data_IF_207298999321
#
_entry.id   IF_207298999321
#
_cell.length_a   1.000
_cell.length_b   1.000
_cell.length_c   1.000
_cell.angle_alpha   90.00
_cell.angle_beta   90.00
_cell.angle_gamma   90.00
#
_symmetry.space_group_name_H-M   'P 1'
#
loop_
_entity.id
_entity.type
_entity.pdbx_description
1 polymer ?
#
# COMPACT_ATOMS: atom_id res chain seq x y z
N UNK A 1 -0.28 -0.70 -28.14
CA UNK A 1 -0.37 -1.69 -29.14
C UNK A 1 -0.24 -3.23 -28.89
N UNK A 2 0.46 -3.33 -28.00
CA UNK A 2 -0.01 -5.40 -28.02
C UNK A 2 -1.79 -5.39 -27.50
N UNK A 3 -2.37 -4.51 -26.99
CA UNK A 3 -3.59 -5.19 -26.53
C UNK A 3 -4.54 -4.37 -27.52
N UNK A 4 -3.98 -3.26 -28.52
CA UNK A 4 -4.93 -3.39 -29.55
C UNK A 4 -4.85 -4.57 -30.72
N UNK A 5 -3.96 -5.17 -30.90
CA UNK A 5 -3.74 -6.09 -31.93
C UNK A 5 -3.91 -7.56 -31.13
N UNK A 6 -4.10 -7.70 -29.76
CA UNK A 6 -5.14 -8.80 -29.25
C UNK A 6 -6.40 -8.47 -29.74
N UNK A 7 -6.94 -7.45 -29.54
CA UNK A 7 -8.47 -7.21 -29.09
C UNK A 7 -8.56 -7.28 -30.33
N UNK A 8 -8.22 -6.74 -31.66
CA UNK A 8 -8.36 -7.16 -33.06
C UNK A 8 -8.37 -8.70 -33.38
N UNK A 9 -7.61 -9.38 -32.86
CA UNK A 9 -7.81 -10.98 -33.29
C UNK A 9 -8.49 -11.28 -32.53
N UNK A 10 -9.20 -11.16 -30.98
CA UNK A 10 -10.44 -11.58 -30.70
C UNK A 10 -11.38 -11.06 -30.54
N UNK A 11 -12.08 -9.85 -30.80
CA UNK A 11 -13.04 -9.50 -30.88
C UNK A 11 -13.52 -9.76 -33.06
N UNK A 12 -12.82 -10.21 -33.72
CA UNK A 12 -12.82 -10.34 -35.05
C UNK A 12 -14.08 -9.33 -35.88
N UNK A 13 -13.74 -8.00 -35.47
CA UNK A 13 -14.50 -6.91 -36.08
C UNK A 13 -14.21 -7.00 -37.59
N UNK A 14 -12.76 -6.73 -37.82
CA UNK A 14 -12.26 -7.10 -39.40
C UNK A 14 -11.40 -7.85 -39.68
N UNK A 15 -10.50 -8.29 -41.06
CA UNK A 15 -9.87 -9.01 -40.99
C UNK A 15 -8.32 -8.93 -40.19
N UNK A 16 -7.96 -9.97 -39.66
CA UNK A 16 -6.74 -9.45 -38.10
C UNK A 16 -6.16 -8.96 -39.54
N UNK A 17 -5.07 -9.38 -40.50
CA UNK A 17 -4.23 -8.75 -41.84
C UNK A 17 -4.30 -7.26 -41.71
N UNK A 18 -5.87 -6.92 -42.09
CA UNK A 18 -6.30 -5.64 -42.33
C UNK A 18 -5.84 -4.92 -41.09
N UNK A 19 -6.23 -5.30 -39.97
CA UNK A 19 -6.09 -4.54 -38.89
C UNK A 19 -4.90 -4.07 -38.09
N UNK A 20 -4.16 -5.71 -38.53
CA UNK A 20 -2.04 -5.46 -38.38
C UNK A 20 -1.56 -4.19 -39.36
N UNK A 21 -2.16 -4.14 -40.49
CA UNK A 21 -2.23 -3.46 -41.53
C UNK A 21 -2.13 -1.92 -40.95
N UNK A 22 -3.11 -1.49 -40.36
CA UNK A 22 -3.77 -0.16 -39.92
C UNK A 22 -3.08 0.08 -39.11
N UNK A 23 -2.76 -0.79 -37.88
CA UNK A 23 -2.13 -0.75 -37.07
C UNK A 23 0.05 0.01 -37.43
N UNK A 24 0.06 -0.80 -38.32
CA UNK A 24 1.54 -0.90 -38.66
C UNK A 24 1.91 0.70 -39.42
N UNK A 25 0.86 1.00 -40.16
CA UNK A 25 0.96 2.35 -40.72
C UNK A 25 0.82 3.41 -39.89
N UNK A 26 -0.13 3.28 -38.77
CA UNK A 26 -0.22 4.29 -37.71
C UNK A 26 1.08 4.13 -37.12
N UNK A 27 1.93 3.38 -36.65
CA UNK A 27 2.96 3.16 -35.92
C UNK A 27 4.13 4.01 -36.91
N UNK A 28 3.98 3.84 -38.28
CA UNK A 28 5.21 4.34 -38.91
C UNK A 28 4.75 6.12 -39.45
N UNK A 29 3.96 6.54 -39.37
CA UNK A 29 3.24 7.89 -39.31
C UNK A 29 3.93 8.60 -37.91
N UNK A 30 3.52 7.87 -37.04
CA UNK A 30 3.75 8.43 -35.81
C UNK A 30 5.23 8.36 -35.15
N UNK A 31 5.73 7.31 -35.39
CA UNK A 31 7.45 7.10 -35.08
C UNK A 31 8.34 7.17 -36.11
N UNK A 32 7.97 7.12 -37.55
CA UNK A 32 8.52 6.94 -38.57
C UNK A 32 10.08 8.16 -38.67
N UNK A 33 9.67 9.77 -37.69
CA UNK A 33 10.71 9.96 -37.32
C UNK A 33 11.72 9.82 -36.28
N UNK A 34 11.17 8.73 -35.39
CA UNK A 34 12.38 8.41 -34.86
C UNK A 34 13.74 7.64 -34.78
N UNK A 35 13.24 7.41 -36.18
CA UNK A 35 14.23 6.07 -36.80
C UNK A 35 13.41 4.43 -36.56
N UNK A 36 13.91 3.81 -37.55
CA UNK A 36 13.88 2.69 -37.64
C UNK A 36 13.57 1.68 -36.82
N UNK A 37 14.94 1.52 -36.15
CA UNK A 37 14.96 0.91 -34.75
C UNK A 37 12.96 0.77 -34.02
N UNK A 38 12.83 2.18 -33.80
CA UNK A 38 11.91 2.64 -32.64
C UNK A 38 10.20 2.12 -33.47
N UNK A 39 10.52 2.30 -34.81
CA UNK A 39 9.27 1.55 -35.84
C UNK A 39 9.25 0.32 -35.80
N UNK A 40 10.44 -0.27 -35.72
CA UNK A 40 10.49 -1.85 -35.74
C UNK A 40 10.30 -3.00 -34.48
N UNK A 41 10.84 -2.14 -33.49
CA UNK A 41 10.81 -2.27 -32.02
C UNK A 41 8.70 -2.44 -31.70
N UNK A 42 7.84 -1.12 -32.31
CA UNK A 42 6.74 -1.44 -32.45
C UNK A 42 5.99 -2.08 -33.10
N UNK A 43 6.18 -2.20 -34.04
CA UNK A 43 5.47 -3.50 -35.26
C UNK A 43 5.30 -4.87 -34.18
N UNK A 44 7.13 -5.43 -34.08
CA UNK A 44 7.34 -6.45 -32.73
C UNK A 44 6.08 -6.74 -31.41
N UNK A 45 5.98 -5.41 -31.27
CA UNK A 45 4.85 -5.25 -30.06
C UNK A 45 3.31 -5.84 -30.91
N UNK A 46 3.23 -5.34 -31.36
CA UNK A 46 1.94 -5.97 -32.52
C UNK A 46 1.56 -7.06 -32.85
N UNK A 47 2.82 -7.65 -33.51
CA UNK A 47 3.05 -9.39 -33.67
C UNK A 47 3.05 -9.99 -32.56
N UNK A 48 3.80 -9.47 -31.60
CA UNK A 48 3.19 -10.37 -30.40
C UNK A 48 2.34 -10.46 -29.27
N UNK A 49 1.41 -9.40 -29.53
CA UNK A 49 0.43 -9.46 -29.24
C UNK A 49 -0.78 -9.84 -29.88
N UNK A 50 -0.80 -10.71 -30.93
CA UNK A 50 -1.71 -11.70 -31.43
C UNK A 50 -1.08 -12.74 -31.44
N UNK A 51 0.64 -13.02 -31.53
CA UNK A 51 1.42 -14.46 -31.57
C UNK A 51 1.05 -15.06 -29.57
N UNK A 52 1.11 -14.07 -28.49
CA UNK A 52 1.17 -14.30 -27.36
C UNK A 52 -0.27 -14.61 -26.54
N UNK A 53 -1.10 -14.76 -27.11
CA UNK A 53 -2.62 -14.78 -26.86
C UNK A 53 -2.43 -16.31 -26.57
N UNK A 54 -3.17 -16.28 -24.95
CA UNK A 54 -2.90 -17.92 -24.16
C UNK A 54 -4.67 -17.96 -24.06
N UNK A 55 -5.54 -19.16 -24.11
CA UNK A 55 -6.77 -19.20 -23.87
C UNK A 55 -6.52 -20.24 -22.42
N UNK A 56 -7.63 -19.64 -21.63
CA UNK A 56 -7.15 -20.31 -20.77
C UNK A 56 -8.36 -20.78 -20.45
N UNK A 57 -8.63 -22.28 -20.06
CA UNK A 57 -9.70 -22.84 -19.71
C UNK A 57 -9.98 -22.96 -18.14
N UNK A 58 -11.39 -22.26 -17.74
CA UNK A 58 -11.96 -22.30 -16.86
C UNK A 58 -12.59 -23.11 -16.31
N UNK A 59 -12.05 -23.75 -14.64
CA UNK A 59 -13.04 -25.16 -14.38
C UNK A 59 -14.06 -24.75 -14.43
N UNK A 60 -14.97 -26.15 -14.68
CA UNK A 60 -16.46 -25.91 -14.17
C UNK A 60 -16.48 -25.97 -13.00
N UNK A 61 -16.13 -26.09 -12.07
CA UNK A 61 -15.93 -26.28 -10.82
C UNK A 61 -16.09 -25.12 -10.16
N UNK A 62 -15.43 -23.61 -10.30
CA UNK A 62 -15.59 -22.46 -10.90
C UNK A 62 -17.13 -21.94 -10.27
N UNK A 63 -17.73 -22.49 -11.38
CA UNK A 63 -19.17 -22.19 -11.26
C UNK A 63 -19.86 -22.33 -10.12
N UNK A 64 -19.44 -23.37 -9.40
CA UNK A 64 -20.67 -23.57 -8.24
C UNK A 64 -20.11 -23.35 -7.07
N UNK A 65 -18.40 -22.51 -6.77
CA UNK A 65 -18.07 -21.93 -5.63
C UNK A 65 -18.81 -21.17 -5.07
N UNK A 66 -19.22 -21.49 -3.88
CA UNK A 66 -20.14 -20.52 -2.88
C UNK A 66 -19.20 -19.12 -2.86
N UNK A 67 -20.07 -17.83 -2.53
CA UNK A 67 -19.28 -16.98 -2.31
C UNK A 67 -19.08 -17.33 -0.69
N UNK A 68 -17.41 -17.08 -0.37
CA UNK A 68 -17.22 -16.48 1.02
C UNK A 68 -17.90 -15.46 1.50
N UNK A 69 -18.77 -15.67 2.91
CA UNK A 69 -19.41 -14.53 3.72
C UNK A 69 -18.15 -13.66 3.98
N UNK A 70 -18.43 -12.58 3.71
CA UNK A 70 -17.71 -11.29 4.01
C UNK A 70 -17.78 -11.23 5.44
N UNK A 71 -16.57 -11.70 5.91
CA UNK A 71 -16.60 -11.20 7.65
C UNK A 71 -16.67 -10.22 7.77
N UNK A 72 -17.64 -9.46 8.61
CA UNK A 72 -18.18 -8.44 8.84
C UNK A 72 -17.11 -8.49 10.05
N UNK A 73 -16.06 -8.11 10.22
CA UNK A 73 -16.04 -7.13 11.93
C UNK A 73 -16.98 -6.57 12.33
N UNK A 74 -17.78 -6.59 13.51
CA UNK A 74 -18.51 -6.26 14.33
C UNK A 74 -17.96 -4.13 14.53
N UNK A 75 -16.35 -4.73 14.96
CA UNK A 75 -16.02 -3.56 15.69
C UNK A 75 -15.67 -2.33 14.73
N UNK A 76 -15.93 -2.52 13.99
CA UNK A 76 -15.31 -1.93 12.63
C UNK A 76 -16.28 -0.41 13.09
N UNK A 77 -15.98 1.69 12.61
CA UNK A 77 -16.34 2.31 12.86
C UNK A 77 -17.81 2.59 11.97
N UNK A 78 -18.93 2.72 12.45
CA UNK A 78 -19.72 3.17 11.62
C UNK A 78 -20.05 3.86 10.06
N UNK A 79 -19.02 4.81 10.19
CA UNK A 79 -18.45 5.34 8.93
C UNK A 79 -17.83 4.31 7.93
N UNK A 80 -17.14 3.70 8.32
CA UNK A 80 -16.48 2.24 7.42
C UNK A 80 -17.81 1.30 6.86
N UNK A 81 -18.22 1.07 7.92
CA UNK A 81 -19.44 -0.53 7.74
C UNK A 81 -20.26 0.66 6.87
N UNK A 82 -20.99 1.49 7.47
CA UNK A 82 -22.48 2.40 6.71
C UNK A 82 -22.03 2.95 5.01
N UNK A 83 -20.64 3.65 4.91
CA UNK A 83 -20.68 4.11 3.67
C UNK A 83 -19.08 3.44 2.99
N UNK A 84 -17.99 3.62 3.78
CA UNK A 84 -16.92 3.24 3.18
C UNK A 84 -17.09 1.81 2.31
N UNK A 85 -17.97 0.59 3.09
CA UNK A 85 -17.95 -0.76 2.50
C UNK A 85 -18.82 -0.19 1.35
N UNK A 86 -19.85 0.06 1.19
CA UNK A 86 -21.02 -0.06 0.26
C UNK A 86 -20.03 0.97 -0.50
N UNK A 87 -19.22 1.97 -0.38
CA UNK A 87 -18.74 2.62 -1.76
C UNK A 87 -17.62 1.40 -2.21
N UNK A 88 -16.80 0.84 -1.86
CA UNK A 88 -15.63 0.18 -1.85
C UNK A 88 -16.11 -0.87 -2.85
N UNK A 89 -17.78 -1.30 -2.65
CA UNK A 89 -18.42 -2.53 -3.28
C UNK A 89 -19.12 -2.20 -4.78
N UNK A 90 -18.81 -1.03 -4.68
CA UNK A 90 -19.10 -0.11 -5.66
C UNK A 90 -20.75 0.22 -5.40
N UNK A 91 -21.35 -0.16 -4.66
CA UNK A 91 -22.84 0.02 -4.43
C UNK A 91 -23.33 1.38 -3.92
N UNK A 92 -22.59 2.61 -4.12
CA UNK A 92 -23.01 4.13 -3.52
C UNK A 92 -23.72 4.62 -3.48
N UNK A 93 -23.99 4.53 -4.90
CA UNK A 93 -25.59 4.54 -5.34
C UNK A 93 -26.62 4.27 -4.98
N UNK A 94 -26.32 3.28 -3.79
CA UNK A 94 -27.92 2.85 -3.37
C UNK A 94 -27.85 3.81 -1.95
N UNK A 95 -26.66 4.70 -1.36
CA UNK A 95 -26.68 5.01 -0.34
C UNK A 95 -27.74 6.48 -0.36
N UNK A 96 -28.67 6.55 0.75
CA UNK A 96 -29.87 7.84 0.70
C UNK A 96 -28.10 9.37 1.00
N UNK A 97 -28.99 10.16 0.07
CA UNK A 97 -28.01 11.59 0.89
C UNK A 97 -28.25 11.83 2.12
N UNK A 98 -28.92 11.17 2.97
CA UNK A 98 -29.10 11.51 4.66
C UNK A 98 -28.08 10.84 5.17
N UNK A 99 -27.15 9.57 4.22
CA UNK A 99 -25.66 8.88 4.82
C UNK A 99 -24.54 9.70 5.21
N UNK A 100 -25.02 11.12 4.61
CA UNK A 100 -23.89 11.99 4.83
C UNK A 100 -23.65 13.08 5.63
N UNK A 101 -25.53 12.94 6.67
CA UNK A 101 -25.92 14.10 7.48
C UNK A 101 -24.54 14.01 8.14
N UNK A 102 -24.28 15.84 8.66
CA UNK A 102 -23.25 15.49 9.87
C UNK A 102 -21.37 15.79 9.08
N UNK A 103 -21.56 15.75 7.68
CA UNK A 103 -20.37 15.57 6.70
C UNK A 103 -20.96 17.18 5.73
N UNK A 104 -21.43 17.84 5.80
CA UNK A 104 -21.94 18.76 4.49
C UNK A 104 -21.24 19.81 4.51
N UNK A 105 -19.91 19.58 5.29
CA UNK A 105 -18.63 20.73 5.16
C UNK A 105 -17.82 19.36 4.22
N UNK A 106 -17.70 18.69 3.99
CA UNK A 106 -16.75 17.53 3.72
C UNK A 106 -15.76 17.01 3.92
N UNK A 107 -16.27 16.88 5.21
CA UNK A 107 -15.24 16.48 6.37
C UNK A 107 -15.09 14.86 6.12
N UNK A 108 -14.21 14.29 6.00
CA UNK A 108 -14.12 13.08 6.10
C UNK A 108 -13.44 12.14 7.26
N UNK A 109 -13.88 10.98 7.74
CA UNK A 109 -12.49 10.62 9.26
C UNK A 109 -11.27 10.43 8.46
N UNK A 110 -10.26 10.19 9.25
CA UNK A 110 -8.63 9.84 8.92
C UNK A 110 -8.58 8.69 9.07
N UNK A 111 -7.40 8.34 8.24
CA UNK A 111 -7.25 6.84 8.62
C UNK A 111 -7.82 5.27 8.28
N UNK A 112 -8.98 6.00 7.32
CA UNK A 112 -10.00 4.58 6.98
C UNK A 112 -9.01 3.82 5.90
N UNK A 113 -7.99 3.85 5.31
CA UNK A 113 -7.42 2.83 4.75
C UNK A 113 -7.18 1.90 5.24
N UNK A 114 -6.78 2.06 6.53
CA UNK A 114 -6.26 1.16 7.66
C UNK A 114 -7.20 -0.28 7.38
N UNK A 115 -8.44 -0.25 7.09
CA UNK A 115 -9.50 -1.15 7.04
C UNK A 115 -9.76 -1.31 5.47
N UNK A 116 -9.11 -1.23 4.41
CA UNK A 116 -8.74 -1.60 3.25
C UNK A 116 -8.76 -3.18 3.18
N UNK A 117 -7.71 -3.16 3.58
CA UNK A 117 -7.22 -4.39 4.10
C UNK A 117 -7.01 -5.27 2.38
N UNK A 118 -5.96 -5.36 1.47
CA UNK A 118 -6.69 -5.17 0.31
C UNK A 118 -5.34 -6.45 -0.18
N UNK A 119 -4.68 -6.67 0.62
CA UNK A 119 -4.30 -8.63 0.17
C UNK A 119 -3.49 -8.32 -1.18
N UNK A 120 -3.11 -8.09 -1.76
CA UNK A 120 -2.78 -7.36 -3.20
C UNK A 120 -1.12 -8.18 -3.50
N UNK A 121 -0.31 -8.21 -2.26
CA UNK A 121 0.65 -9.08 -2.77
C UNK A 121 0.94 -10.49 -2.57
N UNK A 122 1.81 -10.96 -3.70
CA UNK A 122 2.06 -12.27 -3.77
C UNK A 122 2.88 -12.71 -2.37
N UNK A 123 4.03 -12.23 -2.35
CA UNK A 123 5.03 -12.29 -1.36
C UNK A 123 4.97 -10.79 -0.71
N UNK A 124 5.37 -11.03 1.03
CA UNK A 124 5.82 -10.14 1.81
C UNK A 124 6.94 -10.42 2.82
N UNK A 125 7.32 -9.85 3.25
CA UNK A 125 8.90 -9.87 4.34
C UNK A 125 8.48 -10.11 4.87
N UNK A 126 9.66 -11.27 5.40
CA UNK A 126 8.85 -11.72 6.51
C UNK A 126 10.78 -11.49 7.33
N UNK A 127 11.16 -11.11 8.43
CA UNK A 127 11.90 -10.84 9.71
C UNK A 127 13.01 -11.54 9.87
N UNK A 128 13.79 -11.96 9.69
CA UNK A 128 15.08 -12.40 10.19
C UNK A 128 15.96 -11.66 10.93
N UNK A 129 15.25 -12.45 12.53
CA UNK A 129 15.72 -11.47 13.55
C UNK A 129 17.16 -11.64 13.73
N UNK A 130 18.04 -12.91 13.52
CA UNK A 130 19.38 -12.69 13.88
C UNK A 130 20.42 -12.23 12.83
N UNK A 131 19.59 -11.60 11.76
CA UNK A 131 20.28 -11.04 10.37
C UNK A 131 20.26 -9.58 10.65
N UNK A 132 19.02 -9.43 11.44
CA UNK A 132 18.70 -7.39 11.56
C UNK A 132 20.08 -6.64 12.52
N UNK A 133 20.41 -5.73 11.89
CA UNK A 133 21.11 -4.77 12.03
C UNK A 133 20.72 -3.42 13.02
N UNK A 134 19.06 -3.63 12.75
CA UNK A 134 18.33 -2.67 13.20
C UNK A 134 18.53 -1.19 13.18
N UNK A 135 18.65 -0.88 11.70
CA UNK A 135 19.15 0.12 10.68
C UNK A 135 17.66 1.01 10.63
N UNK A 136 16.73 0.69 10.80
CA UNK A 136 14.98 0.88 10.24
C UNK A 136 15.22 1.56 8.57
N UNK A 137 16.03 1.09 8.06
CA UNK A 137 15.85 1.56 6.33
C UNK A 137 14.63 1.03 5.51
N UNK A 138 14.53 -0.37 5.99
CA UNK A 138 13.73 -1.21 5.39
C UNK A 138 12.28 -0.23 5.70
N UNK A 139 11.75 0.45 6.66
CA UNK A 139 10.95 1.17 7.04
C UNK A 139 10.72 2.49 6.43
N UNK A 140 11.97 3.11 6.64
CA UNK A 140 12.03 4.35 6.04
C UNK A 140 11.86 4.50 4.47
N UNK A 141 12.11 3.78 3.49
CA UNK A 141 11.60 3.04 2.45
C UNK A 141 10.33 2.54 2.01
N UNK A 142 9.67 2.22 2.85
CA UNK A 142 8.49 1.58 2.64
C UNK A 142 7.15 2.66 2.25
N UNK A 143 6.91 2.30 1.00
CA UNK A 143 5.71 2.96 0.32
C UNK A 143 4.64 3.49 0.94
N UNK A 144 4.26 2.31 1.96
CA UNK A 144 2.78 2.27 2.49
C UNK A 144 2.98 2.19 3.86
N UNK A 145 3.48 2.36 4.48
CA UNK A 145 4.00 2.65 6.22
C UNK A 145 3.95 0.93 6.60
N UNK A 146 3.74 -0.10 5.13
CA UNK A 146 3.17 -1.47 6.07
C UNK A 146 4.67 -2.43 7.04
N UNK A 147 5.66 -1.66 6.67
CA UNK A 147 6.68 -2.74 7.57
C UNK A 147 6.90 -0.89 9.18
N UNK A 148 7.26 -1.46 10.09
CA UNK A 148 7.36 -0.52 10.96
C UNK A 148 8.40 -1.18 12.07
N UNK A 149 9.34 -0.33 13.01
CA UNK A 149 10.00 -1.25 14.01
C UNK A 149 9.12 -0.55 15.33
N UNK A 150 9.06 -1.64 15.86
CA UNK A 150 8.31 -1.27 17.34
C UNK A 150 9.73 -1.57 18.59
N UNK A 151 9.11 -0.61 19.76
CA UNK A 151 9.93 -1.14 20.95
C UNK A 151 9.16 -0.91 22.05
N UNK A 152 9.84 -1.95 22.60
CA UNK A 152 8.67 -2.86 23.64
C UNK A 152 9.49 -2.77 24.72
N UNK A 153 8.95 -2.28 26.08
CA UNK A 153 9.22 -3.07 27.47
C UNK A 153 9.11 -3.98 27.41
N UNK A 154 9.93 -4.81 28.51
CA UNK A 154 10.11 -6.31 29.12
C UNK A 154 8.72 -6.63 29.34
N UNK A 155 7.68 -5.70 30.09
CA UNK A 155 6.67 -6.37 30.15
C UNK A 155 5.74 -6.15 29.51
N UNK A 156 5.54 -4.99 27.96
CA UNK A 156 4.88 -5.24 26.76
C UNK A 156 5.56 -6.32 25.96
N UNK A 157 6.24 -6.94 26.06
CA UNK A 157 6.72 -7.78 25.48
C UNK A 157 6.53 -9.23 26.02
N UNK A 158 6.10 -9.46 26.99
CA UNK A 158 5.74 -10.51 28.18
C UNK A 158 4.32 -10.98 27.75
N UNK A 159 3.42 -9.98 27.16
CA UNK A 159 2.02 -9.97 26.58
C UNK A 159 1.84 -10.28 25.35
N UNK A 160 2.93 -10.79 24.55
CA UNK A 160 2.46 -10.51 22.96
C UNK A 160 2.57 -12.16 23.09
N UNK A 161 1.78 -11.60 21.49
CA UNK A 161 1.43 -13.28 21.21
C UNK A 161 2.62 -14.36 20.97
N UNK A 162 2.27 -15.20 20.99
CA UNK A 162 3.22 -16.42 20.94
C UNK A 162 4.37 -16.36 19.90
N UNK A 163 4.16 -16.08 18.92
CA UNK A 163 5.15 -15.99 17.58
C UNK A 163 5.70 -14.36 17.10
N UNK A 164 5.46 -13.25 18.51
CA UNK A 164 6.19 -12.03 18.43
C UNK A 164 7.73 -12.21 18.97
N UNK A 165 8.39 -12.76 18.32
CA UNK A 165 9.65 -12.57 18.48
C UNK A 165 10.29 -11.41 18.42
N UNK A 166 11.12 -11.18 19.60
CA UNK A 166 11.98 -9.83 20.09
C UNK A 166 12.98 -10.19 20.26
N UNK A 167 14.10 -9.00 19.65
CA UNK A 167 15.56 -8.88 20.49
C UNK A 167 15.77 -7.43 21.21
N UNK A 168 17.09 -7.40 22.16
CA UNK A 168 17.51 -6.39 22.67
C UNK A 168 17.72 -5.62 21.69
N UNK A 169 16.91 -4.64 21.89
CA UNK A 169 17.52 -2.87 20.97
C UNK A 169 18.79 -2.47 21.23
N UNK A 170 19.56 -2.23 19.91
CA UNK A 170 20.42 -1.45 19.82
C UNK A 170 20.31 -0.17 19.78
N UNK A 171 21.39 0.40 20.18
CA UNK A 171 21.31 2.11 20.61
C UNK A 171 21.66 2.62 21.91
N UNK A 172 21.95 3.98 22.01
CA UNK A 172 22.29 4.65 23.08
C UNK A 172 20.26 5.03 23.65
N UNK A 173 20.35 4.55 24.84
CA UNK A 173 18.71 5.14 25.05
C UNK A 173 17.91 4.18 25.03
N UNK A 174 18.51 2.64 24.14
CA UNK A 174 17.20 1.62 24.13
C UNK A 174 17.53 0.41 25.04
N UNK A 175 18.82 0.79 26.05
CA UNK A 175 19.13 -0.58 26.84
C UNK A 175 17.89 -1.37 27.48
N UNK A 176 17.33 -0.95 27.74
CA UNK A 176 15.84 -0.92 28.48
C UNK A 176 15.12 -1.87 27.30
N UNK A 177 14.99 -1.76 26.05
CA UNK A 177 13.84 -2.42 25.01
C UNK A 177 14.22 -3.19 24.39
N UNK A 178 13.22 -4.15 23.90
CA UNK A 178 12.60 -4.93 22.69
C UNK A 178 12.72 -4.41 21.44
N UNK A 179 13.30 -4.96 20.59
CA UNK A 179 12.91 -4.38 19.28
C UNK A 179 12.65 -5.58 18.54
N UNK A 180 11.82 -4.78 17.33
CA UNK A 180 10.81 -6.05 16.70
C UNK A 180 10.95 -5.25 15.45
N UNK A 181 11.12 -5.59 14.05
CA UNK A 181 10.22 -4.74 12.49
C UNK A 181 8.96 -6.09 12.66
N UNK A 182 7.54 -5.53 12.72
CA UNK A 182 6.96 -6.19 12.10
C UNK A 182 6.21 -5.78 10.63
N UNK A 183 5.48 -6.63 10.02
CA UNK A 183 4.87 -5.83 8.97
C UNK A 183 3.33 -6.11 8.85
N UNK A 184 2.09 -5.72 8.51
CA UNK A 184 0.82 -5.65 7.89
C UNK A 184 1.20 -6.83 6.66
N UNK A 185 0.80 -7.50 6.52
CA UNK A 185 0.91 -8.22 5.32
C UNK A 185 -0.20 -7.98 4.56
N UNK A 186 -1.06 -7.95 4.62
CA UNK A 186 -2.71 -7.35 4.15
C UNK A 186 -2.67 -6.30 3.59
N UNK A 187 -1.79 -5.30 3.88
CA UNK A 187 -1.38 -3.34 3.54
C UNK A 187 -0.34 -3.58 2.79
N UNK A 188 0.55 -4.41 2.54
CA UNK A 188 1.82 -4.63 2.11
C UNK A 188 1.40 -5.00 0.64
N UNK A 189 2.14 -4.47 -0.41
CA UNK A 189 2.31 -4.73 -1.85
C UNK A 189 3.16 -5.40 -2.58
N UNK A 190 4.01 -5.87 -1.50
CA UNK A 190 4.94 -6.94 -2.40
C UNK A 190 6.20 -6.23 -3.22
N UNK A 191 6.37 -5.45 -3.25
CA UNK A 191 7.22 -4.32 -3.93
C UNK A 191 8.45 -4.80 -3.76
N UNK A 192 9.05 -5.31 -2.89
CA UNK A 192 10.51 -5.93 -2.15
C UNK A 192 11.64 -4.62 -2.24
N UNK A 193 11.18 -3.27 -1.73
CA UNK A 193 12.13 -1.98 -1.76
C UNK A 193 12.55 -2.57 -0.13
N UNK A 194 11.84 -2.78 0.89
CA UNK A 194 12.72 -2.97 1.78
C UNK A 194 13.63 -4.19 2.33
N UNK A 195 13.16 -5.20 1.49
CA UNK A 195 14.53 -6.51 1.19
C UNK A 195 15.80 -6.21 0.51
N UNK A 196 15.30 -5.41 -0.64
CA UNK A 196 16.79 -4.89 -1.58
C UNK A 196 17.65 -3.87 -0.57
N UNK A 197 17.08 -2.87 -0.01
CA UNK A 197 17.21 -1.79 0.50
C UNK A 197 18.16 -2.53 1.97
N UNK A 198 17.85 -3.17 2.58
CA UNK A 198 18.86 -4.22 3.67
C UNK A 198 20.08 -4.34 3.32
N UNK A 199 21.27 -3.56 4.11
CA UNK A 199 22.52 -3.78 4.41
C UNK A 199 23.26 -5.00 4.65
N UNK A 200 22.10 -5.34 5.46
CA UNK A 200 22.89 -6.86 6.53
C UNK A 200 23.44 -7.37 5.70
N UNK A 201 24.73 -8.26 5.92
CA UNK A 201 25.28 -9.36 5.42
C UNK A 201 24.90 -10.26 4.58
N UNK A 202 23.43 -10.85 5.60
CA UNK A 202 22.76 -11.47 5.38
C UNK A 202 21.19 -10.75 5.45
N UNK A 203 20.60 -10.77 4.62
CA UNK A 203 19.16 -10.16 4.40
C UNK A 203 18.42 -10.37 5.48
N UNK A 204 17.84 -9.19 6.16
CA UNK A 204 17.03 -9.31 7.18
C UNK A 204 15.71 -9.46 7.36
N UNK A 205 15.67 -9.24 6.23
CA UNK A 205 14.43 -9.19 5.40
C UNK A 205 14.47 -10.07 3.94
N UNK A 206 13.50 -11.37 4.07
CA UNK A 206 13.18 -12.33 2.92
C UNK A 206 11.81 -12.63 2.62
N UNK A 207 11.22 -12.26 1.07
CA UNK A 207 10.20 -12.66 0.77
C UNK A 207 9.76 -13.76 0.79
N UNK A 208 8.54 -13.95 1.26
CA UNK A 208 7.71 -15.22 1.47
C UNK A 208 6.54 -14.90 0.66
N UNK A 209 6.07 -16.31 0.35
CA UNK A 209 4.27 -16.22 -0.14
C UNK A 209 3.43 -15.74 1.26
N UNK A 210 2.65 -15.00 0.89
CA UNK A 210 1.85 -14.12 1.29
C UNK A 210 0.49 -15.43 2.60
N UNK A 211 0.47 -16.23 1.93
CA UNK A 211 -0.57 -17.46 2.63
C UNK A 211 0.25 -18.47 3.88
N UNK A 212 1.53 -17.48 3.51
CA UNK A 212 2.22 -18.19 4.68
C UNK A 212 2.27 -17.60 6.05
N UNK A 213 2.65 -16.19 5.39
CA UNK A 213 2.50 -15.25 6.54
C UNK A 213 1.71 -14.54 6.88
N UNK A 214 0.23 -14.37 6.62
CA UNK A 214 -0.91 -14.15 6.38
C UNK A 214 -1.31 -13.67 7.92
N UNK A 215 -1.80 -14.97 8.60
CA UNK A 215 -2.25 -15.00 10.03
C UNK A 215 -1.11 -14.83 11.09
N UNK A 216 -0.18 -15.08 10.74
CA UNK A 216 0.74 -14.68 12.10
C UNK A 216 1.39 -12.99 12.56
N UNK A 217 1.61 -12.71 11.02
CA UNK A 217 1.41 -11.26 10.65
C UNK A 217 0.77 -10.47 11.15
N UNK A 218 -0.54 -10.85 10.67
CA UNK A 218 -1.80 -9.65 11.21
C UNK A 218 -2.55 -9.71 12.46
N UNK A 219 -2.17 -10.75 13.54
CA UNK A 219 -1.74 -11.09 14.84
C UNK A 219 -1.09 -10.26 15.82
N UNK A 220 0.29 -10.21 15.00
CA UNK A 220 1.20 -9.45 15.69
C UNK A 220 1.07 -7.55 15.18
N UNK A 221 0.83 -7.52 14.23
CA UNK A 221 0.65 -6.31 13.84
C UNK A 221 -0.53 -5.59 14.47
N UNK A 222 -1.97 -6.90 14.57
CA UNK A 222 -2.99 -5.57 15.69
C UNK A 222 -2.13 -5.42 17.19
N UNK A 223 -1.52 -6.38 17.79
CA UNK A 223 -0.81 -6.71 19.01
C UNK A 223 -0.02 -5.01 18.75
N UNK A 224 0.86 -5.06 17.87
CA UNK A 224 2.24 -4.01 18.10
C UNK A 224 1.60 -2.57 17.69
N UNK A 225 0.17 -2.15 17.33
CA UNK A 225 -0.09 -1.21 16.57
C UNK A 225 -1.44 -0.50 18.07
N UNK A 226 -1.60 -1.56 18.75
CA UNK A 226 -2.40 -1.36 19.87
C UNK A 226 -1.63 -0.43 21.06
N UNK A 227 -2.09 0.68 21.07
CA UNK A 227 -1.94 1.57 21.80
C UNK A 227 -1.52 1.73 23.29
N UNK A 228 -2.67 0.45 23.90
CA UNK A 228 -2.90 -0.29 25.06
C UNK A 228 -2.22 -1.05 25.91
N UNK A 229 -1.42 -1.87 24.48
CA UNK A 229 -0.97 -3.31 24.68
C UNK A 229 0.67 -2.68 24.67
N UNK A 230 1.28 -1.69 23.78
CA UNK A 230 2.53 -0.76 23.16
C UNK A 230 2.49 0.46 23.03
N UNK A 231 2.99 0.89 23.90
CA UNK A 231 2.89 2.32 24.45
C UNK A 231 4.05 2.89 23.14
N UNK A 232 3.50 4.05 22.79
CA UNK A 232 4.44 5.14 21.75
C UNK A 232 5.58 5.44 22.08
N UNK A 233 6.62 5.45 21.59
CA UNK A 233 8.54 5.74 22.18
C UNK A 233 8.95 6.65 21.18
N UNK A 234 8.53 7.48 20.54
CA UNK A 234 8.73 8.22 19.34
C UNK A 234 10.02 9.16 19.58
N UNK A 235 10.71 9.56 20.87
CA UNK A 235 11.38 10.51 21.25
C UNK A 235 12.35 9.41 22.05
N UNK A 236 12.80 8.22 21.89
CA UNK A 236 14.24 7.84 22.14
C UNK A 236 15.21 8.14 21.77
N UNK A 237 15.40 8.32 20.29
CA UNK A 237 16.22 8.65 19.36
C UNK A 237 16.12 9.70 18.76
N UNK A 238 16.88 10.81 18.22
CA UNK A 238 17.10 12.12 17.43
C UNK A 238 16.22 11.63 16.30
N UNK A 239 15.14 12.36 16.17
CA UNK A 239 14.37 12.10 15.10
C UNK A 239 14.82 12.81 13.62
N UNK A 240 15.63 12.88 13.29
CA UNK A 240 17.19 13.39 12.44
C UNK A 240 18.11 12.45 11.90
N UNK A 241 17.88 11.45 12.67
CA UNK A 241 18.33 10.09 11.94
C UNK A 241 17.54 9.32 11.35
N UNK A 242 17.97 8.72 10.38
CA UNK A 242 17.19 7.49 9.53
C UNK A 242 16.84 6.61 11.16
N UNK A 243 17.33 5.74 11.65
CA UNK A 243 16.41 4.97 12.62
C UNK A 243 16.06 5.72 13.61
N UNK A 244 16.02 7.02 14.00
CA UNK A 244 15.37 7.68 14.91
C UNK A 244 13.63 7.73 13.92
N UNK A 245 13.61 9.00 13.24
CA UNK A 245 12.65 9.10 12.56
C UNK A 245 11.67 7.90 12.49
N UNK A 246 12.14 6.47 12.12
CA UNK A 246 11.08 5.39 11.93
C UNK A 246 10.75 5.44 13.02
N UNK A 247 11.17 5.02 14.74
CA UNK A 247 10.31 4.97 15.93
C UNK A 247 8.96 6.19 15.71
N UNK A 248 8.83 7.30 14.98
CA UNK A 248 7.66 7.85 15.13
C UNK A 248 6.44 7.22 14.15
N UNK A 249 5.74 7.48 14.35
CA UNK A 249 4.15 6.76 14.12
C UNK A 249 4.27 7.45 12.49
N UNK A 250 4.10 6.68 11.19
CA UNK A 250 3.79 7.52 10.29
C UNK A 250 2.45 7.61 10.20
N UNK A 251 2.15 9.35 9.78
CA UNK A 251 0.57 9.80 9.41
C UNK A 251 -0.33 9.51 7.93
N UNK A 252 0.73 9.12 7.40
CA UNK A 252 0.64 8.44 6.39
C UNK A 252 0.65 6.88 6.25
N UNK A 253 -0.42 6.29 6.12
CA UNK A 253 -0.14 4.94 5.85
C UNK A 253 -1.19 4.37 4.70
N UNK A 254 -0.96 3.16 4.16
CA UNK A 254 -1.59 2.16 3.17
C UNK A 254 -2.55 3.11 1.98
N UNK A 255 -1.73 3.88 1.95
CA UNK A 255 -2.32 4.84 0.55
C UNK A 255 -2.68 4.26 -0.70
N UNK A 256 -3.58 4.36 -1.65
CA UNK A 256 -3.33 3.26 -3.03
C UNK A 256 -2.85 4.04 -4.01
N UNK A 257 -1.45 4.68 -3.77
CA UNK A 257 -0.23 4.44 -4.34
C UNK A 257 0.04 2.88 -4.83
N UNK A 258 1.07 3.16 -6.20
CA UNK A 258 1.65 2.64 -6.75
C UNK A 258 2.15 1.36 -6.15
N UNK A 259 3.01 -0.25 -6.07
CA UNK A 259 3.64 -0.70 -5.30
C UNK A 259 4.79 -0.72 -5.62
N UNK A 260 5.77 0.12 -4.33
CA UNK A 260 7.41 0.78 -4.69
C UNK A 260 7.01 2.18 -4.83
N UNK A 261 5.76 2.88 -4.91
CA UNK A 261 5.60 4.51 -5.03
C UNK A 261 7.26 5.15 -4.37
N UNK A 262 7.77 5.79 -5.12
CA UNK A 262 8.86 6.87 -4.95
C UNK A 262 8.32 8.11 -4.13
N UNK A 263 7.47 8.67 -4.28
CA UNK A 263 6.96 9.59 -3.76
C UNK A 263 6.14 9.83 -2.06
N UNK A 264 5.60 8.62 -1.72
CA UNK A 264 4.70 8.51 -0.61
C UNK A 264 5.96 8.19 0.30
N UNK A 265 6.86 7.39 -0.12
CA UNK A 265 7.91 7.48 1.02
C UNK A 265 8.27 8.46 1.62
N UNK A 266 8.33 9.71 0.70
CA UNK A 266 9.14 10.71 1.37
C UNK A 266 7.59 11.63 2.06
N UNK A 267 6.44 11.54 1.43
CA UNK A 267 5.41 11.68 2.31
C UNK A 267 5.44 11.24 3.60
N UNK A 268 5.63 9.80 3.85
CA UNK A 268 5.45 9.34 4.89
C UNK A 268 6.52 9.79 6.17
N UNK A 269 7.23 9.84 5.39
CA UNK A 269 8.78 10.59 6.58
C UNK A 269 8.64 11.88 6.81
N UNK A 270 7.83 12.80 5.92
CA UNK A 270 7.72 14.15 6.35
C UNK A 270 6.36 14.30 7.42
N UNK A 271 5.21 13.20 7.07
CA UNK A 271 4.44 13.27 8.26
C UNK A 271 5.03 12.73 9.60
N UNK A 272 5.95 11.72 9.38
CA UNK A 272 6.59 10.94 11.29
C UNK A 272 7.02 12.32 11.81
N UNK A 273 7.52 13.33 10.80
CA UNK A 273 8.36 14.64 11.56
C UNK A 273 7.44 15.56 12.17
N UNK A 274 6.76 16.00 11.07
CA UNK A 274 5.38 17.21 11.17
C UNK A 274 4.36 17.12 11.10
N UNK A 275 3.74 15.91 10.83
CA UNK A 275 2.39 15.04 10.45
C UNK A 275 1.63 15.79 11.96
N UNK A 276 1.77 16.16 13.16
CA UNK A 276 0.72 16.38 14.21
C UNK A 276 0.23 17.93 14.21
N UNK A 277 1.08 18.25 12.53
CA UNK A 277 0.47 20.17 12.72
C UNK A 277 0.59 20.18 11.40
N UNK A 278 0.74 19.44 10.47
CA UNK A 278 1.02 19.50 9.35
C UNK A 278 -0.41 19.68 8.33
N UNK A 279 -0.70 20.93 7.26
CA UNK A 279 -1.76 21.34 6.60
C UNK A 279 -2.03 20.73 5.53
N UNK A 280 -2.08 20.04 4.54
CA UNK A 280 -1.83 19.51 3.17
C UNK A 280 -3.23 20.09 2.54
N UNK A 281 -2.48 21.14 1.06
CA UNK A 281 -3.47 21.10 0.16
C UNK A 281 -2.97 20.44 -0.61
N UNK A 282 -3.53 19.59 -1.48
CA UNK A 282 -3.32 19.52 -2.98
C UNK A 282 -4.35 20.05 -4.49
N UNK A 283 -3.56 19.62 -5.80
CA UNK A 283 -4.30 19.70 -6.61
C UNK A 283 -4.08 18.44 -7.38
N UNK A 284 -4.90 18.58 -8.74
CA UNK A 284 -5.05 17.25 -9.78
C UNK A 284 -3.65 16.58 -9.82
N UNK A 285 -3.18 15.31 -9.52
CA UNK A 285 -2.36 14.45 -9.35
C UNK A 285 -2.38 13.46 -8.41
N UNK A 286 -1.11 12.61 -8.39
CA UNK A 286 -0.75 11.41 -7.75
C UNK A 286 -1.07 11.54 -6.68
N UNK A 287 -0.51 12.91 -5.72
CA UNK A 287 -0.63 12.99 -4.65
C UNK A 287 -2.53 13.29 -3.68
N UNK A 288 -3.33 13.83 -4.94
CA UNK A 288 -4.72 13.81 -4.55
C UNK A 288 -5.08 12.71 -4.93
N UNK A 289 -4.86 11.63 -5.92
CA UNK A 289 -5.57 10.04 -6.17
C UNK A 289 -5.08 9.60 -4.73
N UNK A 290 -3.92 9.02 -4.22
CA UNK A 290 -3.68 8.23 -3.25
C UNK A 290 -3.87 9.28 -2.06
N UNK A 291 -3.93 10.34 -1.89
CA UNK A 291 -4.26 11.14 -0.62
C UNK A 291 -5.90 11.05 0.00
N UNK A 292 -6.57 10.80 -0.68
CA UNK A 292 -7.98 10.76 -0.41
C UNK A 292 -9.21 11.23 -1.37
N UNK A 293 -9.25 10.41 -2.69
CA UNK A 293 -9.62 10.79 -3.81
C UNK A 293 -10.93 9.80 -3.45
N UNK A 294 -11.02 8.81 -3.45
CA UNK A 294 -12.20 7.95 -3.20
C UNK A 294 -12.33 7.92 -1.26
N UNK A 295 -13.33 7.16 -1.18
CA UNK A 295 -13.57 7.64 0.78
C UNK A 295 -13.15 6.97 1.08
N UNK A 296 -11.80 6.14 1.23
CA UNK A 296 -10.54 5.80 1.70
C UNK A 296 -9.40 7.22 2.14
N UNK A 297 -9.16 7.26 3.40
CA UNK A 297 -8.38 8.40 3.46
C UNK A 297 -7.07 7.99 4.71
N UNK A 298 -5.64 7.75 3.47
CA UNK A 298 -4.51 7.02 4.33
C UNK A 298 -3.37 8.17 4.83
N UNK A 299 -4.51 9.46 5.31
CA UNK A 299 -3.69 9.91 6.46
C UNK A 299 -4.43 9.66 7.91
N UNK A 300 -3.67 9.76 9.04
CA UNK A 300 -4.16 9.05 9.57
C UNK A 300 -3.49 10.03 10.97
N UNK A 301 -4.55 9.71 12.24
CA UNK A 301 -3.66 10.33 13.83
C UNK A 301 -2.58 9.71 14.42
N UNK A 302 -2.28 10.57 15.05
CA UNK A 302 -1.31 9.71 16.23
C UNK A 302 -1.88 9.19 17.42
N UNK A 303 -1.47 8.51 18.94
CA UNK A 303 -2.15 8.03 19.65
C UNK A 303 -2.67 9.63 20.38
N UNK A 304 -2.21 10.75 20.46
CA UNK A 304 -3.22 12.17 20.80
C UNK A 304 -4.14 12.21 20.06
N UNK A 305 -4.49 11.64 18.96
CA UNK A 305 -5.27 12.51 18.20
C UNK A 305 -5.57 13.28 17.39
N UNK A 306 -3.70 13.65 16.86
CA UNK A 306 -3.49 14.84 16.40
C UNK A 306 -2.84 14.06 14.88
N UNK A 307 -3.02 14.41 13.94
CA UNK A 307 -2.40 14.43 12.41
C UNK A 307 -3.05 15.25 11.30
N UNK A 308 -2.35 14.96 9.77
CA UNK A 308 -2.34 15.96 9.35
C UNK A 308 -3.49 16.10 8.67
N UNK A 309 -3.62 17.82 8.61
CA UNK A 309 -5.61 18.38 8.19
C UNK A 309 -5.03 18.30 6.22
N UNK A 310 -6.03 17.45 5.60
CA UNK A 310 -5.55 17.11 4.26
C UNK A 310 -6.95 18.10 3.66
N UNK A 311 -6.78 18.53 2.58
CA UNK A 311 -7.52 18.82 1.44
C UNK A 311 -7.61 19.33 -0.10
N UNK A 312 -8.17 18.73 -0.80
CA UNK A 312 -8.05 18.31 -2.47
C UNK A 312 -8.17 20.37 -2.67
N UNK A 313 -7.54 21.16 -4.12
CA UNK A 313 -7.75 22.05 -4.00
C UNK A 313 -8.08 21.74 -5.67
N UNK A 314 -9.08 22.25 -6.39
CA UNK A 314 -8.94 22.44 -7.74
C UNK A 314 -9.02 23.23 -8.18
N UNK A 315 -7.51 23.69 -8.00
CA UNK A 315 -7.31 25.40 -8.74
C UNK A 315 -7.75 25.98 -9.87
N UNK A 316 -7.56 24.68 -10.47
CA UNK A 316 -8.13 24.82 -11.98
C UNK A 316 -9.68 25.43 -12.05
N UNK A 317 -10.35 24.78 -11.23
CA UNK A 317 -12.18 25.15 -10.79
C UNK A 317 -11.84 26.70 -10.38
N UNK A 318 -10.86 27.72 -10.03
CA UNK A 318 -10.96 28.49 -9.13
C UNK A 318 -11.01 29.70 -10.06
#
# INVERSE_FOLDING_TARGET
>A
MICQSAFFKLADIIPVEDAVGYLKDSIKKTYGKKGDKVVNMNYAAVDKGIDALVKIDVPASWADVADEEAVVDNNEPEFIKNILRPMTAVEGNSLPVSAFLGREDGRFPQGTAAYEKRCIAVDVPEWQIDNSIQCNQCSLVCPHAAIRPFLLTEEEAKNAPENFNTKKAMGKGLENLQYRIQVSAMDCTGCGNCADVCPAKTKALVMKPMEEQKEVQEENWYFATDFSKVSAKPDVMPATTIKGSQFRQPLLEFSGACAGCGETAYMKLVTQLFGPRMMVANATGCSSIWGASAPSTPYTVNHEGKGPSWANSLFEDN
#
